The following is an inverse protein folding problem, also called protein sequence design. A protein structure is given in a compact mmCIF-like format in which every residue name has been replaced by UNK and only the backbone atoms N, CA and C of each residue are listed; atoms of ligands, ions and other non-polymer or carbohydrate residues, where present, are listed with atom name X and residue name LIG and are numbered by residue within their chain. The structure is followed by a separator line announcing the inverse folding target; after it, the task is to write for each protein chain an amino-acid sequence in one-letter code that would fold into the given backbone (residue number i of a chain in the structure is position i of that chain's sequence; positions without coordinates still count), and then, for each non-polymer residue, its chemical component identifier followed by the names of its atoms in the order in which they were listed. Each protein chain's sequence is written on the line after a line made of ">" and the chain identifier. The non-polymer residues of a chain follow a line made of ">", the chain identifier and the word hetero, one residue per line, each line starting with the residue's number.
data_IF_189213848279
#
_entry.id   IF_189213848279
#
_cell.length_a   1.000
_cell.length_b   1.000
_cell.length_c   1.000
_cell.angle_alpha   90.00
_cell.angle_beta   90.00
_cell.angle_gamma   90.00
#
_symmetry.space_group_name_H-M   'P 1'
#
loop_
_entity.id
_entity.type
_entity.pdbx_description
1 polymer ?
#
# COMPACT_ATOMS: atom_id res chain seq x y z
N UNK A 1 33.98 6.01 30.48
CA UNK A 1 33.78 7.57 30.78
C UNK A 1 32.39 7.16 30.63
N UNK A 2 31.66 7.20 32.19
CA UNK A 2 30.14 7.28 32.22
C UNK A 2 29.75 8.49 32.07
N UNK A 3 29.57 8.88 31.23
CA UNK A 3 28.66 10.18 30.87
C UNK A 3 26.94 9.82 31.24
N UNK A 4 26.37 10.01 31.69
CA UNK A 4 24.85 9.94 31.52
C UNK A 4 24.39 11.02 30.06
N UNK A 5 23.52 9.82 29.18
CA UNK A 5 23.28 10.83 28.01
C UNK A 5 22.52 11.78 28.49
N UNK A 6 22.69 13.24 27.95
CA UNK A 6 21.96 14.06 28.12
C UNK A 6 20.42 13.99 27.65
N UNK A 7 19.24 14.50 28.50
CA UNK A 7 17.85 14.66 27.75
C UNK A 7 17.82 15.09 26.46
N UNK A 8 18.11 14.35 25.26
CA UNK A 8 17.27 14.89 24.16
C UNK A 8 15.50 14.82 24.20
N UNK A 9 15.65 16.47 23.78
CA UNK A 9 14.33 16.60 23.44
C UNK A 9 13.86 15.97 22.09
N UNK A 10 12.82 15.37 21.60
CA UNK A 10 12.51 14.71 20.71
C UNK A 10 11.27 15.70 20.47
N UNK A 11 11.09 16.32 18.99
CA UNK A 11 9.95 16.56 18.40
C UNK A 11 9.30 15.04 17.66
N UNK A 12 7.65 15.11 17.59
CA UNK A 12 7.39 14.05 16.85
C UNK A 12 6.37 14.91 16.02
N UNK A 13 5.67 14.44 15.10
CA UNK A 13 4.63 15.16 14.27
C UNK A 13 3.68 13.16 13.98
N UNK A 14 2.58 13.62 14.17
CA UNK A 14 1.82 12.49 13.30
C UNK A 14 1.00 12.91 12.28
N UNK A 15 1.21 12.13 11.02
CA UNK A 15 0.57 11.80 10.04
C UNK A 15 -0.64 11.07 9.87
N UNK A 16 -2.04 11.30 9.97
CA UNK A 16 -3.21 10.58 9.91
C UNK A 16 -3.78 9.99 8.92
N UNK A 17 -5.11 9.15 8.25
CA UNK A 17 -5.01 8.87 7.72
C UNK A 17 -4.52 8.45 5.78
N UNK A 18 -3.50 8.40 6.58
CA UNK A 18 -2.56 6.90 5.21
C UNK A 18 -3.29 5.72 5.33
N UNK A 19 -3.24 5.40 3.92
CA UNK A 19 -3.48 4.11 3.67
C UNK A 19 -2.64 3.15 3.83
N UNK A 20 -3.25 1.75 4.91
CA UNK A 20 -1.98 0.87 4.79
C UNK A 20 -1.30 0.28 3.73
N UNK A 21 0.02 -0.60 3.99
CA UNK A 21 0.18 -0.58 2.32
C UNK A 21 0.71 0.03 1.26
N UNK A 22 0.44 1.94 1.48
CA UNK A 22 0.89 2.63 0.09
C UNK A 22 2.23 3.07 0.89
N UNK A 23 2.65 2.71 -0.08
CA UNK A 23 4.30 3.44 -0.08
C UNK A 23 4.21 5.07 -0.28
N UNK A 24 4.29 5.21 0.90
CA UNK A 24 4.85 6.81 1.13
C UNK A 24 6.27 7.28 1.31
N UNK A 25 6.33 8.22 1.03
CA UNK A 25 7.92 9.03 1.16
C UNK A 25 7.89 10.11 2.44
N UNK A 26 8.23 9.82 2.95
CA UNK A 26 8.39 11.54 4.32
C UNK A 26 9.78 11.75 4.50
N UNK A 27 10.07 13.18 4.59
CA UNK A 27 11.18 13.94 4.65
C UNK A 27 10.53 14.87 5.44
N UNK A 28 11.33 15.40 6.29
CA UNK A 28 11.82 16.15 7.73
C UNK A 28 13.03 17.35 6.70
N UNK A 29 12.71 18.27 6.83
CA UNK A 29 13.56 19.92 5.87
C UNK A 29 13.77 20.79 7.36
N UNK A 30 14.68 20.82 7.15
CA UNK A 30 15.53 22.57 8.00
C UNK A 30 14.80 23.20 6.82
N UNK A 31 15.20 24.50 7.25
CA UNK A 31 15.10 26.07 6.53
C UNK A 31 15.26 27.11 7.45
N UNK A 32 16.21 28.23 6.99
CA UNK A 32 16.32 29.04 7.69
C UNK A 32 15.50 30.36 6.91
N UNK A 33 15.61 31.66 8.03
CA UNK A 33 14.67 32.51 7.87
C UNK A 33 15.02 33.70 6.29
N UNK A 34 15.90 33.42 6.37
CA UNK A 34 16.74 34.03 4.65
C UNK A 34 16.83 35.64 5.51
N UNK A 35 17.36 36.92 4.98
CA UNK A 35 17.76 37.87 5.50
C UNK A 35 16.87 39.20 4.64
N UNK A 36 15.77 39.36 4.66
CA UNK A 36 15.17 40.22 3.68
C UNK A 36 15.90 41.66 3.73
N UNK A 37 16.30 41.99 4.46
CA UNK A 37 17.41 43.36 4.77
C UNK A 37 18.17 43.50 3.80
N UNK A 38 18.83 42.14 3.49
CA UNK A 38 20.32 41.88 2.19
C UNK A 38 19.59 40.81 1.32
N UNK A 39 18.37 40.75 1.04
CA UNK A 39 17.84 40.62 -0.22
C UNK A 39 17.85 39.06 -0.18
N UNK A 40 18.26 38.41 1.14
CA UNK A 40 17.89 36.84 0.89
C UNK A 40 16.79 35.97 1.16
N UNK A 41 16.70 34.83 0.52
CA UNK A 41 15.42 34.17 0.77
C UNK A 41 15.59 33.42 1.31
N UNK A 42 14.65 32.66 2.01
CA UNK A 42 14.81 31.53 2.71
C UNK A 42 15.35 30.32 2.37
N UNK A 43 16.32 29.36 2.39
CA UNK A 43 16.74 28.35 1.97
C UNK A 43 15.78 27.15 3.06
N UNK A 44 15.82 26.06 2.01
CA UNK A 44 15.36 24.70 2.46
C UNK A 44 16.37 23.69 1.85
N UNK A 45 16.26 22.90 3.01
CA UNK A 45 17.10 21.52 2.68
C UNK A 45 16.68 20.75 1.67
N UNK A 46 17.31 19.77 0.65
CA UNK A 46 17.12 18.95 -0.10
C UNK A 46 15.91 18.14 0.52
N UNK A 47 14.70 18.14 -0.59
CA UNK A 47 14.25 17.00 -0.30
C UNK A 47 13.97 15.95 -0.77
N UNK A 48 15.03 15.65 -1.54
CA UNK A 48 15.25 14.34 -1.94
C UNK A 48 16.26 13.56 -1.83
N UNK A 49 17.29 14.25 -1.13
CA UNK A 49 18.41 13.33 -0.49
C UNK A 49 18.24 12.74 0.89
N UNK A 50 17.16 13.40 1.63
CA UNK A 50 16.56 12.52 3.12
C UNK A 50 15.29 12.20 3.06
N UNK A 51 14.65 11.85 2.09
CA UNK A 51 13.26 11.50 2.01
C UNK A 51 13.69 9.86 2.21
N UNK A 52 12.83 9.49 3.60
CA UNK A 52 12.63 7.89 3.88
C UNK A 52 11.49 7.32 3.06
N UNK A 53 11.88 5.74 2.68
CA UNK A 53 10.50 5.03 2.54
C UNK A 53 9.65 4.38 3.43
N UNK A 54 8.45 4.75 3.92
CA UNK A 54 7.73 3.94 4.95
C UNK A 54 6.38 3.65 4.11
N UNK A 55 6.58 2.17 4.61
CA UNK A 55 5.02 1.96 3.98
C UNK A 55 4.04 2.04 5.56
N UNK A 56 3.26 2.66 5.60
CA UNK A 56 2.20 2.33 6.63
C UNK A 56 1.63 1.52 7.27
N UNK A 57 2.33 0.69 8.75
CA UNK A 57 1.56 -0.20 9.15
C UNK A 57 0.13 0.03 9.66
N UNK A 58 -0.20 -1.03 9.55
CA UNK A 58 -1.82 -1.83 9.57
C UNK A 58 -2.82 -0.65 10.06
N UNK A 59 -4.33 -1.42 9.96
CA UNK A 59 -5.14 -1.07 10.59
C UNK A 59 -5.29 0.40 11.94
N UNK A 60 -4.84 1.61 11.21
CA UNK A 60 -5.28 2.87 11.60
C UNK A 60 -6.16 3.67 11.13
N UNK A 61 -7.08 2.88 10.49
CA UNK A 61 -8.29 3.61 10.16
C UNK A 61 -9.78 2.80 11.30
N UNK A 62 -10.23 3.89 11.55
CA UNK A 62 -11.49 3.46 12.22
C UNK A 62 -12.13 2.82 11.11
N UNK A 63 -12.26 2.52 9.73
CA UNK A 63 -12.84 2.14 8.58
C UNK A 63 -12.33 0.89 8.40
N UNK A 64 -12.48 -0.55 8.64
CA UNK A 64 -11.83 -1.69 9.02
C UNK A 64 -12.43 -2.06 7.22
N UNK A 65 -13.51 -1.72 6.47
CA UNK A 65 -13.92 -1.99 5.27
C UNK A 65 -12.61 -2.34 4.26
N UNK A 66 -12.27 -3.45 3.43
CA UNK A 66 -11.27 -3.74 2.82
C UNK A 66 -11.45 -3.30 1.04
N UNK A 67 -10.91 -2.85 0.72
CA UNK A 67 -10.61 -2.26 -0.47
C UNK A 67 -9.85 -2.83 -1.35
N UNK A 68 -9.69 -2.63 -2.88
CA UNK A 68 -9.28 -3.60 -4.03
C UNK A 68 -9.08 -2.22 -5.04
N UNK A 69 -7.36 -1.93 -5.16
CA UNK A 69 -6.56 -1.30 -5.98
C UNK A 69 -6.20 -1.48 -7.17
N UNK A 70 -6.21 -0.71 -8.55
CA UNK A 70 -6.93 0.17 -8.80
C UNK A 70 -8.93 -0.38 -8.91
N UNK A 71 -9.75 -0.33 -9.23
CA UNK A 71 -10.50 -0.12 -9.35
C UNK A 71 -11.70 0.43 -9.86
N UNK A 72 -12.00 0.41 -11.13
CA UNK A 72 -11.82 -1.08 -11.99
C UNK A 72 -10.29 -0.91 -12.44
N UNK A 73 -10.05 -1.89 -12.50
CA UNK A 73 -8.53 -2.38 -13.10
C UNK A 73 -8.58 -2.04 -14.75
N UNK A 74 -7.55 -1.46 -15.47
CA UNK A 74 -8.06 -1.63 -16.86
C UNK A 74 -6.02 -2.02 -17.16
N UNK A 75 -6.24 -3.00 -18.11
CA UNK A 75 -5.42 -3.70 -18.59
C UNK A 75 -4.22 -2.83 -19.80
N UNK A 76 -5.10 -1.99 -20.31
CA UNK A 76 -4.34 -0.47 -21.17
C UNK A 76 -3.99 0.71 -20.70
N UNK A 77 -4.38 0.76 -19.46
CA UNK A 77 -3.58 2.02 -18.24
C UNK A 77 -2.74 1.55 -17.79
N UNK A 78 -1.60 2.52 -17.46
CA UNK A 78 -0.14 1.83 -17.58
C UNK A 78 -0.34 2.63 -16.09
N UNK A 79 0.46 1.21 -15.03
CA UNK A 79 0.13 1.82 -13.50
C UNK A 79 1.72 2.23 -12.49
N UNK A 80 2.92 2.39 -13.42
CA UNK A 80 3.92 2.36 -13.41
C UNK A 80 4.62 3.54 -11.90
N UNK A 81 3.45 4.68 -12.41
CA UNK A 81 3.48 5.58 -11.34
C UNK A 81 2.92 5.26 -10.43
N UNK A 82 2.02 3.99 -10.19
CA UNK A 82 1.23 3.56 -8.61
C UNK A 82 2.37 2.98 -7.81
N UNK A 83 2.95 2.15 -8.58
CA UNK A 83 3.46 1.05 -8.19
C UNK A 83 5.02 1.46 -8.08
N UNK A 84 5.84 0.68 -6.79
CA UNK A 84 7.40 1.03 -7.10
C UNK A 84 8.23 -0.03 -8.60
N UNK A 85 7.54 -0.10 -9.32
CA UNK A 85 8.01 -0.44 -10.69
C UNK A 85 8.66 0.18 -11.20
N UNK A 86 7.94 1.62 -10.99
CA UNK A 86 8.57 3.15 -12.05
C UNK A 86 10.31 3.36 -12.03
N UNK A 87 11.09 2.79 -10.52
CA UNK A 87 11.82 2.70 -10.38
C UNK A 87 13.26 1.85 -11.63
N UNK A 88 12.79 0.91 -11.70
CA UNK A 88 13.52 -0.29 -13.24
C UNK A 88 12.98 0.68 -14.33
N UNK A 89 11.96 1.33 -14.21
CA UNK A 89 11.67 1.47 -15.85
C UNK A 89 11.05 0.50 -16.67
N UNK A 90 11.04 -0.83 -16.57
CA UNK A 90 10.12 -1.29 -17.41
C UNK A 90 8.82 -2.25 -16.94
N UNK A 91 7.92 -1.48 -17.55
CA UNK A 91 6.48 -2.59 -17.74
C UNK A 91 6.54 -3.62 -18.17
N UNK A 92 6.21 -4.92 -17.21
CA UNK A 92 6.28 -6.15 -18.19
C UNK A 92 5.10 -6.58 -17.34
N UNK A 93 4.45 -7.86 -18.29
CA UNK A 93 3.23 -8.24 -18.07
C UNK A 93 3.02 -9.03 -16.42
N UNK A 94 3.91 -8.99 -15.60
CA UNK A 94 4.38 -9.78 -14.24
C UNK A 94 4.28 -8.57 -13.06
N UNK A 95 3.93 -7.57 -14.07
CA UNK A 95 4.01 -5.65 -13.54
C UNK A 95 2.10 -5.37 -12.99
N UNK A 96 1.40 -6.57 -13.76
CA UNK A 96 -0.13 -6.01 -13.28
C UNK A 96 -0.81 -6.92 -11.97
N UNK A 97 -1.42 -5.84 -11.00
CA UNK A 97 -1.67 -6.56 -9.92
C UNK A 97 -2.72 -5.62 -9.62
N UNK A 98 -3.83 -6.43 -8.46
CA UNK A 98 -4.65 -5.07 -8.36
C UNK A 98 -3.79 -5.68 -6.46
N UNK A 99 -4.19 -4.93 -5.65
CA UNK A 99 -3.88 -4.53 -4.01
C UNK A 99 -5.11 -4.43 -3.14
N UNK A 100 -5.12 -5.54 -2.46
CA UNK A 100 -6.16 -5.21 -1.22
C UNK A 100 -5.67 -4.49 0.01
N UNK A 101 -6.41 -3.75 -0.06
CA UNK A 101 -6.13 -2.32 1.27
C UNK A 101 -7.21 -3.12 2.73
N UNK A 102 -6.33 -2.73 4.00
CA UNK A 102 -7.38 -2.55 5.01
C UNK A 102 -7.86 -4.16 5.67
N UNK A 103 -6.75 -5.00 5.07
CA UNK A 103 -6.31 -6.75 6.11
C UNK A 103 -6.29 -6.49 6.98
N UNK A 104 -7.01 -7.74 7.41
CA UNK A 104 -6.75 -8.14 9.05
C UNK A 104 -5.79 -8.96 9.32
N UNK A 105 -4.93 -8.77 9.97
CA UNK A 105 -3.62 -9.15 10.19
C UNK A 105 -3.29 -10.42 9.91
N UNK A 106 -3.86 -11.10 9.59
CA UNK A 106 -4.11 -12.98 9.34
C UNK A 106 -5.53 -13.02 8.66
N UNK A 107 -6.00 -13.22 7.99
CA UNK A 107 -6.80 -13.78 7.05
C UNK A 107 -6.87 -14.12 5.44
N UNK A 108 -8.07 -14.86 4.93
CA UNK A 108 -7.90 -15.71 3.87
C UNK A 108 -9.16 -14.73 2.87
N UNK A 109 -8.03 -14.36 1.88
CA UNK A 109 -8.69 -13.73 0.34
C UNK A 109 -9.36 -15.20 -0.38
N UNK A 110 -10.75 -14.73 -0.83
CA UNK A 110 -10.96 -16.01 -2.40
C UNK A 110 -11.75 -15.05 -2.49
N UNK A 111 -11.45 -14.90 -4.06
CA UNK A 111 -11.90 -14.57 -4.79
C UNK A 111 -12.67 -15.04 -6.38
N UNK A 112 -13.76 -14.39 -6.59
CA UNK A 112 -14.96 -15.32 -7.31
C UNK A 112 -15.61 -14.89 -8.50
N UNK A 113 -15.75 -15.56 -9.23
CA UNK A 113 -16.31 -14.48 -10.68
C UNK A 113 -17.44 -14.92 -10.52
N UNK A 114 -18.89 -13.88 -11.01
CA UNK A 114 -20.02 -13.51 -10.69
C UNK A 114 -21.13 -14.57 -10.70
N UNK A 115 -20.54 -16.10 -11.14
CA UNK A 115 -21.57 -16.78 -11.11
C UNK A 115 -21.02 -18.24 -9.84
N UNK A 116 -19.95 -17.70 -9.51
CA UNK A 116 -20.06 -18.40 -7.90
C UNK A 116 -18.14 -18.81 -7.87
N UNK A 117 -18.01 -19.08 -9.15
CA UNK A 117 -16.63 -20.10 -9.41
C UNK A 117 -15.48 -19.57 -8.71
N UNK A 118 -15.09 -20.36 -8.04
CA UNK A 118 -13.48 -19.93 -7.03
C UNK A 118 -12.40 -19.85 -8.29
N UNK A 119 -11.84 -18.67 -8.49
CA UNK A 119 -10.69 -17.90 -9.29
C UNK A 119 -9.30 -18.09 -8.77
N UNK A 120 -9.15 -17.95 -6.95
CA UNK A 120 -8.34 -17.62 -6.62
C UNK A 120 -8.27 -17.60 -4.87
N UNK A 121 -7.11 -18.36 -4.29
CA UNK A 121 -7.65 -17.74 -3.00
C UNK A 121 -5.57 -17.37 -2.35
N UNK A 122 -5.63 -16.65 -1.60
CA UNK A 122 -5.19 -16.13 -1.07
C UNK A 122 -4.59 -15.93 0.51
N UNK A 123 -3.79 -16.81 1.08
CA UNK A 123 -3.26 -16.12 2.75
C UNK A 123 -2.64 -14.93 2.87
N UNK A 124 -3.43 -14.17 3.95
CA UNK A 124 -2.21 -13.28 4.18
C UNK A 124 -1.53 -13.08 5.35
N UNK A 125 -0.73 -12.63 6.25
CA UNK A 125 -0.09 -12.80 7.95
C UNK A 125 0.91 -11.60 7.61
N UNK A 126 0.17 -10.55 8.49
CA UNK A 126 1.11 -9.42 8.44
C UNK A 126 2.98 -9.85 9.38
N UNK A 127 2.94 -10.86 9.93
CA UNK A 127 4.13 -11.39 10.76
C UNK A 127 4.82 -12.15 9.57
N UNK A 128 4.44 -12.82 8.45
CA UNK A 128 5.09 -13.50 7.49
C UNK A 128 6.38 -12.49 6.83
N UNK A 129 7.61 -13.06 6.88
CA UNK A 129 8.41 -12.06 6.50
C UNK A 129 8.48 -11.77 4.84
N UNK A 130 8.66 -10.74 4.56
CA UNK A 130 8.47 -9.91 3.26
C UNK A 130 7.25 -9.64 2.65
N UNK A 131 5.99 -9.66 3.46
CA UNK A 131 4.86 -9.47 3.42
C UNK A 131 4.97 -8.25 3.91
N UNK A 132 3.50 -7.51 2.90
CA UNK A 132 2.93 -6.18 3.44
C UNK A 132 2.11 -6.17 4.27
N UNK A 133 2.38 -5.27 5.28
CA UNK A 133 1.15 -4.96 6.87
C UNK A 133 0.06 -4.62 5.95
N UNK A 134 -1.32 -5.19 6.48
CA UNK A 134 -2.43 -5.02 6.06
C UNK A 134 -2.68 -4.52 4.35
N UNK A 135 -1.88 -5.33 3.91
CA UNK A 135 -2.11 -5.48 2.26
C UNK A 135 -1.44 -6.52 1.34
N UNK A 136 -2.25 -7.01 -0.04
CA UNK A 136 -2.00 -8.24 0.01
C UNK A 136 -2.04 -7.73 -1.69
N UNK A 137 -0.97 -8.31 -2.84
CA UNK A 137 -1.26 -7.89 -3.91
C UNK A 137 -1.26 -9.22 -4.89
N UNK A 138 -2.27 -9.27 -5.71
CA UNK A 138 -2.57 -10.00 -6.78
C UNK A 138 -2.27 -10.25 -7.99
N UNK A 139 -1.54 -10.80 -8.35
CA UNK A 139 -1.09 -10.69 -10.46
C UNK A 139 -2.55 -10.89 -11.15
N UNK A 140 -3.17 -10.88 -10.86
CA UNK A 140 -4.52 -11.35 -11.57
C UNK A 140 -4.20 -12.90 -12.35
N UNK A 141 -3.83 -13.81 -11.60
CA UNK A 141 -3.72 -15.20 -12.43
C UNK A 141 -4.75 -15.76 -11.45
N UNK A 142 -5.29 -16.82 -11.77
CA UNK A 142 -6.36 -17.87 -11.56
C UNK A 142 -5.64 -18.93 -10.82
N UNK A 143 -6.30 -19.81 -10.14
CA UNK A 143 -5.37 -21.07 -9.76
C UNK A 143 -5.14 -22.28 -10.51
N UNK A 144 -5.61 -22.00 -11.65
CA UNK A 144 -4.63 -22.86 -13.00
C UNK A 144 -3.96 -22.05 -13.62
N UNK A 145 -2.73 -20.88 -13.20
CA UNK A 145 -1.99 -20.30 -14.26
C UNK A 145 -2.19 -19.69 -15.30
N UNK A 146 -3.58 -19.16 -14.97
CA UNK A 146 -4.22 -18.43 -16.62
C UNK A 146 -4.65 -16.74 -16.01
N UNK A 147 -4.30 -16.30 -17.09
CA UNK A 147 -4.96 -14.78 -16.58
C UNK A 147 -6.27 -14.46 -17.08
N UNK A 148 -7.08 -13.97 -15.96
CA UNK A 148 -8.29 -13.52 -15.83
C UNK A 148 -8.72 -12.68 -17.38
N UNK A 149 -10.08 -13.09 -17.13
CA UNK A 149 -10.90 -12.37 -18.30
C UNK A 149 -11.40 -11.10 -17.84
N UNK A 150 -11.97 -9.91 -18.60
CA UNK A 150 -12.59 -9.16 -18.64
C UNK A 150 -14.36 -9.51 -17.85
N UNK A 151 -14.45 -8.60 -16.92
CA UNK A 151 -15.67 -9.29 -16.07
C UNK A 151 -15.67 -8.48 -14.52
N UNK A 152 -16.96 -8.64 -13.64
CA UNK A 152 -16.84 -8.22 -12.29
C UNK A 152 -16.41 -9.62 -11.04
N UNK A 153 -15.96 -9.39 -10.26
CA UNK A 153 -15.43 -10.33 -9.43
C UNK A 153 -15.79 -10.02 -8.54
N UNK A 154 -16.12 -11.15 -7.42
CA UNK A 154 -16.44 -10.88 -6.24
C UNK A 154 -15.37 -11.51 -5.13
N UNK A 155 -14.89 -10.89 -3.62
CA UNK A 155 -14.10 -11.38 -3.21
C UNK A 155 -14.86 -11.31 -1.95
N UNK A 156 -14.54 -12.26 -0.89
CA UNK A 156 -14.28 -12.71 0.60
C UNK A 156 -13.38 -12.56 1.05
N UNK A 157 -13.09 -11.85 2.25
CA UNK A 157 -12.04 -11.97 3.09
C UNK A 157 -12.16 -12.45 4.83
N UNK A 158 -12.07 -13.11 4.85
CA UNK A 158 -12.27 -14.10 6.01
C UNK A 158 -11.24 -13.43 7.47
N UNK A 159 -11.47 -12.75 8.26
CA UNK A 159 -10.26 -12.54 9.36
C UNK A 159 -10.31 -13.82 10.10
N UNK A 160 -8.98 -14.77 10.62
CA UNK A 160 -8.68 -15.97 10.87
C UNK A 160 -8.89 -15.70 12.80
N UNK A 161 -8.38 -14.52 13.10
CA UNK A 161 -8.92 -14.28 14.41
C UNK A 161 -10.31 -14.18 15.23
N UNK A 162 -11.13 -13.55 14.45
CA UNK A 162 -12.59 -13.29 14.88
C UNK A 162 -13.62 -13.93 14.45
N UNK A 163 -12.75 -14.74 12.98
CA UNK A 163 -14.14 -15.15 11.76
C UNK A 163 -14.95 -14.09 11.53
N UNK A 164 -14.90 -12.84 11.20
CA UNK A 164 -15.82 -11.90 10.50
C UNK A 164 -15.13 -12.02 8.71
N UNK A 165 -16.37 -11.92 8.43
CA UNK A 165 -16.26 -11.80 6.28
C UNK A 165 -16.34 -10.86 6.48
N UNK A 166 -15.54 -10.33 5.28
CA UNK A 166 -16.26 -8.91 4.70
C UNK A 166 -16.23 -9.06 3.02
N UNK A 167 -17.36 -9.01 2.63
CA UNK A 167 -17.61 -9.26 1.31
C UNK A 167 -17.36 -8.06 -0.35
N UNK A 168 -16.76 -7.82 -1.18
CA UNK A 168 -16.96 -6.74 -1.68
C UNK A 168 -16.61 -7.23 -3.56
N UNK A 169 -16.72 -6.36 -4.13
CA UNK A 169 -16.43 -6.32 -5.69
C UNK A 169 -15.65 -5.70 -6.25
N UNK A 170 -14.85 -5.97 -7.15
CA UNK A 170 -13.73 -5.05 -8.46
C UNK A 170 -14.36 -5.56 -9.86
N UNK A 171 -13.73 -4.74 -10.77
CA UNK A 171 -13.82 -5.32 -12.50
C UNK A 171 -12.72 -5.01 -12.83
N UNK A 172 -12.36 -6.11 -13.48
CA UNK A 172 -11.36 -6.08 -14.64
C UNK A 172 -11.72 -5.97 -16.14
N UNK A 173 -11.02 -4.47 -16.83
CA UNK A 173 -11.35 -4.67 -18.23
C UNK A 173 -10.45 -4.78 -18.87
N UNK A 174 -10.07 -5.32 -19.82
CA UNK A 174 -9.23 -5.68 -21.01
C UNK A 174 -8.85 -5.14 -22.01
#
# INVERSE_FOLDING_TARGET
>A
FEGDPEPREYYYYTIDNLLPGNDQYVVVTSFDFGQPSKDLSSLESAKTKYARWVVPAGMASQDKTVRVVPNPYRVDHDYSEFWEYSRTGEWTEYSRKLRFFNLPARCKIRIYTLDGDLVKELDHDDNAEGEMVGAEDWNLINRNDQAIVSGIYIFSVEDLETGEIQVGKFVVIK
#
